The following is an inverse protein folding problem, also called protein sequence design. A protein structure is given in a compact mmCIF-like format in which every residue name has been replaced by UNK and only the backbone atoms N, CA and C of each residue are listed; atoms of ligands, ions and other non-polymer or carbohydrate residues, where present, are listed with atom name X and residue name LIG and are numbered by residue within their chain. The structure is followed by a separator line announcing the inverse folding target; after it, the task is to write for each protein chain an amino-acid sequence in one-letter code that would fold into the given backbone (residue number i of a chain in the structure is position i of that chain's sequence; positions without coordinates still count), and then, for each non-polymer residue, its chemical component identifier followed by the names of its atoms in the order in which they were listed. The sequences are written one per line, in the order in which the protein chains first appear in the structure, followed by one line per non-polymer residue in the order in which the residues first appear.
data_IF_894753989654
#
_entry.id   IF_894753989654
#
_cell.length_a   1.000
_cell.length_b   1.000
_cell.length_c   1.000
_cell.angle_alpha   90.00
_cell.angle_beta   90.00
_cell.angle_gamma   90.00
#
_symmetry.space_group_name_H-M   'P 1'
#
loop_
_entity.id
_entity.type
_entity.pdbx_description
1 polymer ?
#
# COMPACT_ATOMS: atom_id res chain seq x y z
N UNK A 1 -4.31 7.90 -25.32
CA UNK A 1 -5.37 7.39 -24.31
C UNK A 1 -5.00 5.80 -24.34
N UNK A 2 -4.13 5.66 -22.52
CA UNK A 2 -3.06 4.57 -21.94
C UNK A 2 -4.31 3.83 -22.08
N UNK A 3 -4.47 2.54 -22.77
CA UNK A 3 -5.57 1.29 -21.96
C UNK A 3 -5.18 0.67 -20.71
N UNK A 4 -5.14 0.29 -20.15
CA UNK A 4 -4.42 -0.80 -18.61
C UNK A 4 -4.76 -1.84 -19.12
N UNK A 5 -4.12 -2.36 -19.17
CA UNK A 5 -3.65 -3.76 -19.62
C UNK A 5 -3.16 -4.70 -18.57
N UNK A 6 -3.25 -4.16 -17.45
CA UNK A 6 -2.43 -4.41 -16.45
C UNK A 6 -3.81 -5.13 -15.41
N UNK A 7 -3.46 -6.34 -14.77
CA UNK A 7 -4.56 -7.47 -13.91
C UNK A 7 -4.78 -6.70 -12.51
N UNK A 8 -4.87 -5.75 -12.33
CA UNK A 8 -5.60 -4.74 -10.76
C UNK A 8 -6.93 -5.65 -10.32
N UNK A 9 -6.29 -6.34 -9.03
CA UNK A 9 -7.54 -6.51 -8.26
C UNK A 9 -7.95 -5.79 -7.17
N UNK A 10 -9.27 -5.47 -6.34
CA UNK A 10 -9.14 -5.00 -5.32
C UNK A 10 -10.00 -5.86 -4.91
N UNK A 11 -9.90 -6.58 -3.74
CA UNK A 11 -10.52 -7.30 -2.97
C UNK A 11 -10.68 -7.16 -1.43
N UNK A 12 -11.68 -7.58 -0.63
CA UNK A 12 -12.05 -7.57 0.64
C UNK A 12 -10.88 -9.51 0.85
N UNK A 13 -10.88 -9.08 1.83
CA UNK A 13 -10.01 -10.58 2.27
C UNK A 13 -10.43 -11.84 2.26
N UNK A 14 -11.94 -11.80 2.60
CA UNK A 14 -12.46 -13.37 2.54
C UNK A 14 -13.05 -13.03 0.80
N UNK A 15 -12.45 -12.25 -0.31
CA UNK A 15 -12.73 -12.81 -1.45
C UNK A 15 -11.35 -13.24 -1.98
N UNK A 16 -10.02 -13.12 -1.32
CA UNK A 16 -8.93 -13.66 -2.01
C UNK A 16 -9.40 -15.00 -2.22
N UNK A 17 -8.29 -15.55 -2.87
CA UNK A 17 -8.17 -17.27 -3.12
C UNK A 17 -6.83 -17.26 -2.25
N UNK A 18 -6.92 -18.85 -1.72
CA UNK A 18 -5.67 -19.05 -1.25
C UNK A 18 -4.16 -18.96 -1.69
N UNK A 19 -4.45 -18.44 -3.34
CA UNK A 19 -2.97 -18.77 -4.03
C UNK A 19 -2.80 -17.07 -4.30
N UNK A 20 -3.54 -16.21 -4.01
CA UNK A 20 -3.67 -14.83 -3.85
C UNK A 20 -2.93 -14.45 -2.85
N UNK A 21 -3.81 -15.11 -1.45
CA UNK A 21 -3.63 -14.50 -0.09
C UNK A 21 -1.79 -15.11 -0.07
N UNK A 22 -1.41 -16.60 -0.60
CA UNK A 22 -0.35 -16.93 -0.04
C UNK A 22 1.05 -15.88 -0.99
N UNK A 23 0.41 -15.26 -2.55
CA UNK A 23 1.13 -14.38 -2.82
C UNK A 23 0.90 -13.39 -2.18
N UNK A 24 0.03 -12.91 -1.85
CA UNK A 24 0.52 -11.34 -0.93
C UNK A 24 1.26 -11.39 0.32
N UNK A 25 1.41 -12.81 1.06
CA UNK A 25 1.92 -12.59 2.15
C UNK A 25 3.33 -12.60 2.02
N UNK A 26 3.87 -13.75 0.69
CA UNK A 26 5.18 -13.87 0.03
C UNK A 26 5.73 -12.48 -0.79
N UNK A 27 5.48 -11.80 -1.06
CA UNK A 27 5.51 -10.52 -1.69
C UNK A 27 6.05 -9.38 -1.02
N UNK A 28 4.88 -9.89 0.83
CA UNK A 28 5.32 -8.73 2.06
C UNK A 28 6.53 -9.15 2.60
N UNK A 29 6.43 -10.64 2.69
CA UNK A 29 7.89 -11.01 3.31
C UNK A 29 9.18 -10.79 2.21
N UNK A 30 9.09 -10.68 1.25
CA UNK A 30 10.12 -10.68 0.35
C UNK A 30 10.95 -8.89 0.23
N UNK A 31 9.40 -8.03 0.67
CA UNK A 31 10.29 -6.71 -0.02
C UNK A 31 10.57 -6.15 2.24
N UNK A 32 9.74 -6.49 2.72
CA UNK A 32 9.55 -5.70 4.37
C UNK A 32 10.91 -6.61 4.92
N UNK A 33 10.87 -7.41 5.00
CA UNK A 33 11.88 -8.91 5.82
C UNK A 33 12.90 -9.17 5.37
N UNK A 34 12.96 -9.48 3.68
CA UNK A 34 14.07 -9.91 2.94
C UNK A 34 15.10 -8.57 2.62
N UNK A 35 14.09 -7.98 1.60
CA UNK A 35 14.31 -6.72 1.62
C UNK A 35 15.21 -5.60 2.69
N UNK A 36 14.57 -5.14 3.39
CA UNK A 36 14.03 -3.85 4.02
C UNK A 36 14.53 -4.05 5.65
N UNK A 37 14.73 -5.96 6.02
CA UNK A 37 15.26 -6.24 7.06
C UNK A 37 14.41 -5.94 8.55
N UNK A 38 12.94 -5.53 7.89
CA UNK A 38 12.45 -4.95 8.74
C UNK A 38 11.91 -6.29 10.15
N UNK A 39 12.50 -6.28 11.56
CA UNK A 39 12.57 -7.48 11.88
C UNK A 39 12.05 -7.48 13.35
N UNK A 40 11.60 -5.81 13.67
CA UNK A 40 11.25 -5.52 15.14
C UNK A 40 9.90 -5.35 15.32
N UNK A 41 8.57 -5.49 13.73
CA UNK A 41 7.77 -5.26 14.17
C UNK A 41 7.09 -6.33 13.24
N UNK A 42 5.58 -7.02 13.70
CA UNK A 42 5.09 -8.37 12.82
C UNK A 42 4.62 -7.55 11.39
N UNK A 43 4.90 -7.97 10.33
CA UNK A 43 4.75 -7.76 9.14
C UNK A 43 3.40 -8.43 9.22
N UNK A 44 2.63 -9.59 9.47
CA UNK A 44 1.47 -10.11 9.31
C UNK A 44 0.98 -9.70 10.74
N UNK A 45 0.54 -9.06 11.05
CA UNK A 45 -0.19 -8.04 11.75
C UNK A 45 -1.59 -8.52 12.42
N UNK A 46 -2.54 -9.11 11.68
CA UNK A 46 -3.77 -9.62 12.56
C UNK A 46 -4.65 -8.36 11.92
N UNK A 47 -4.81 -7.50 11.17
CA UNK A 47 -5.30 -6.45 10.48
C UNK A 47 -5.70 -6.51 9.13
N UNK A 48 -4.99 -7.86 8.53
CA UNK A 48 -5.74 -7.61 6.70
C UNK A 48 -6.87 -7.94 6.80
N UNK A 49 -7.74 -8.84 7.84
CA UNK A 49 -9.00 -9.58 7.66
C UNK A 49 -9.94 -8.27 7.33
N UNK A 50 -9.62 -7.18 8.06
CA UNK A 50 -10.40 -5.80 8.05
C UNK A 50 -9.96 -5.17 6.85
N UNK A 51 -9.24 -5.07 6.02
CA UNK A 51 -8.38 -4.49 5.09
C UNK A 51 -9.06 -4.86 3.66
N UNK A 52 -8.72 -3.99 3.17
CA UNK A 52 -8.75 -3.78 1.05
C UNK A 52 -7.73 -4.05 0.93
N UNK A 53 -7.68 -5.00 0.18
CA UNK A 53 -6.45 -5.61 -0.56
C UNK A 53 -6.89 -5.07 -2.17
N UNK A 54 -5.73 -4.35 -2.67
CA UNK A 54 -5.05 -3.68 -3.69
C UNK A 54 -3.81 -4.42 -4.52
N UNK A 55 -4.10 -4.82 -5.39
CA UNK A 55 -2.56 -5.66 -5.82
C UNK A 55 -2.75 -6.15 -7.32
N UNK A 56 -1.34 -6.10 -8.15
CA UNK A 56 -1.57 -6.45 -9.28
C UNK A 56 -0.47 -7.79 -9.55
N UNK A 57 -1.45 -8.62 -10.34
CA UNK A 57 -0.84 -10.02 -10.81
C UNK A 57 -0.13 -9.96 -11.66
N UNK A 58 0.99 -10.29 -11.61
CA UNK A 58 1.97 -10.68 -12.96
C UNK A 58 2.65 -11.33 -13.11
N UNK A 59 2.89 -12.51 -14.01
CA UNK A 59 3.76 -13.66 -14.10
C UNK A 59 4.18 -14.30 -12.87
N UNK A 60 3.25 -14.78 -12.62
CA UNK A 60 2.28 -15.73 -11.68
C UNK A 60 3.15 -15.28 -9.87
N UNK A 61 3.06 -13.96 -10.13
CA UNK A 61 3.42 -13.35 -9.05
C UNK A 61 2.93 -11.72 -8.07
N UNK A 62 2.68 -11.86 -7.19
CA UNK A 62 2.35 -10.51 -6.56
C UNK A 62 2.62 -9.60 -7.07
N UNK A 63 3.03 -8.55 -8.18
CA UNK A 63 4.10 -7.98 -8.50
C UNK A 63 4.01 -6.27 -7.71
N UNK A 64 3.07 -5.95 -6.73
CA UNK A 64 2.66 -4.88 -6.55
C UNK A 64 1.38 -5.21 -5.95
N UNK A 65 1.65 -4.49 -4.35
CA UNK A 65 0.49 -4.52 -3.51
C UNK A 65 0.67 -3.34 -2.78
N UNK A 66 -0.92 -2.92 -2.33
CA UNK A 66 -0.78 -2.06 -0.55
C UNK A 66 -2.27 -2.91 -0.29
N UNK A 67 -2.81 -1.87 1.18
CA UNK A 67 -3.68 -2.61 1.81
C UNK A 67 -4.48 -0.82 1.84
N UNK A 68 -5.75 -1.30 2.18
CA UNK A 68 -6.26 0.21 2.60
C UNK A 68 -7.22 -0.35 3.89
N UNK A 69 -6.41 0.62 4.88
CA UNK A 69 -7.45 0.21 6.30
C UNK A 69 -8.10 1.22 6.73
N UNK A 70 -9.58 0.94 6.79
CA UNK A 70 -10.81 1.64 6.86
C UNK A 70 -10.47 2.25 8.44
N UNK A 71 -10.73 3.38 8.41
CA UNK A 71 -10.75 4.69 9.51
C UNK A 71 -11.20 3.33 11.37
N UNK A 72 -10.19 4.08 12.01
CA UNK A 72 -10.48 2.99 13.40
C UNK A 72 -10.05 1.78 13.67
N UNK A 73 -8.80 1.32 13.04
CA UNK A 73 -8.59 0.27 12.66
C UNK A 73 -7.28 0.27 12.83
N UNK A 74 -6.57 1.04 12.37
CA UNK A 74 -4.93 1.67 12.37
C UNK A 74 -5.11 3.16 12.50
N UNK A 75 -5.29 3.93 11.75
CA UNK A 75 -5.44 5.36 12.54
C UNK A 75 -6.91 5.71 12.76
N UNK A 76 -6.97 7.23 13.27
CA UNK A 76 -8.44 7.34 13.29
C UNK A 76 -8.71 7.97 11.62
N UNK A 77 -8.13 7.76 10.79
CA UNK A 77 -8.53 8.32 9.10
C UNK A 77 -8.57 7.07 8.36
N UNK A 78 -8.94 6.44 7.57
CA UNK A 78 -8.83 5.72 6.26
C UNK A 78 -7.46 5.95 5.57
N UNK A 79 -6.45 4.54 5.75
CA UNK A 79 -4.90 4.86 5.47
C UNK A 79 -4.58 3.78 4.28
N UNK A 80 -3.64 4.11 3.68
CA UNK A 80 -2.94 3.32 3.31
C UNK A 80 -1.82 2.65 3.51
N UNK A 81 -1.28 1.47 3.49
CA UNK A 81 -0.45 0.46 4.03
C UNK A 81 0.47 -0.18 3.26
N UNK A 82 1.21 -0.88 4.10
CA UNK A 82 1.76 -2.27 2.96
C UNK A 82 2.48 -1.64 1.99
N UNK A 83 2.53 -0.55 1.11
CA UNK A 83 2.98 -0.09 -0.32
C UNK A 83 4.47 -0.64 -0.57
N UNK A 84 3.91 -2.15 -1.66
CA UNK A 84 5.21 -2.58 -2.18
C UNK A 84 5.06 -3.27 -4.02
N UNK A 85 6.11 -2.63 -4.43
CA UNK A 85 6.41 -2.93 -5.35
C UNK A 85 7.44 -4.13 -5.66
N UNK A 86 7.60 -5.11 -6.19
CA UNK A 86 8.69 -6.41 -6.60
C UNK A 86 10.05 -5.92 -6.84
N UNK A 87 11.01 -5.74 -6.81
CA UNK A 87 12.50 -5.75 -7.35
C UNK A 87 12.35 -5.35 -8.78
N UNK A 88 11.83 -6.75 -9.55
CA UNK A 88 12.19 -6.63 -10.94
C UNK A 88 11.13 -6.13 -11.77
N UNK A 89 10.07 -5.62 -10.74
CA UNK A 89 8.89 -4.55 -11.40
C UNK A 89 8.98 -3.15 -11.52
N UNK A 90 10.00 -2.98 -10.70
CA UNK A 90 10.14 -0.83 -10.73
C UNK A 90 10.79 -0.33 -11.83
N UNK A 91 10.51 1.05 -10.89
CA UNK A 91 11.34 1.64 -12.29
C UNK A 91 9.79 1.60 -14.21
N UNK A 92 8.80 1.72 -13.32
CA UNK A 92 8.07 1.19 -14.61
C UNK A 92 6.82 1.90 -14.21
N UNK A 93 6.77 3.24 -13.44
CA UNK A 93 5.37 3.40 -12.60
C UNK A 93 4.39 3.20 -12.63
N UNK A 94 4.55 1.51 -11.88
CA UNK A 94 3.63 0.68 -11.40
C UNK A 94 3.18 1.70 -9.82
N UNK A 95 3.64 1.71 -8.79
CA UNK A 95 3.38 2.37 -7.67
C UNK A 95 2.79 3.50 -7.76
N UNK A 96 3.10 4.44 -8.92
CA UNK A 96 2.03 5.58 -9.02
C UNK A 96 0.38 4.91 -9.63
N UNK A 97 0.57 4.22 -10.74
CA UNK A 97 -0.90 3.90 -10.93
C UNK A 97 -1.43 2.83 -10.03
N UNK A 98 -0.82 2.23 -8.81
CA UNK A 98 -1.68 1.61 -7.87
C UNK A 98 -2.35 2.75 -6.98
N UNK A 99 -1.20 3.53 -6.80
CA UNK A 99 -1.87 4.70 -5.53
C UNK A 99 -2.99 5.53 -6.02
N UNK A 100 -3.11 5.71 -7.83
CA UNK A 100 -4.12 6.57 -8.09
C UNK A 100 -5.48 5.50 -8.46
N UNK A 101 -5.32 4.40 -8.39
CA UNK A 101 -6.47 3.27 -8.75
C UNK A 101 -7.09 2.95 -7.09
N UNK A 102 -5.61 2.88 -6.01
CA UNK A 102 -6.31 3.19 -4.80
C UNK A 102 -7.59 4.27 -3.95
N UNK A 103 -6.87 5.32 -4.46
CA UNK A 103 -7.22 6.89 -3.79
C UNK A 103 -9.04 6.84 -4.68
N UNK A 104 -8.43 6.88 -5.97
CA UNK A 104 -10.33 6.67 -7.03
C UNK A 104 -10.96 5.33 -6.07
N UNK A 105 -11.17 3.93 -5.67
CA UNK A 105 -11.51 3.39 -5.17
C UNK A 105 -12.10 3.87 -4.01
N UNK A 106 -11.06 4.66 -2.92
CA UNK A 106 -11.66 5.13 -1.75
C UNK A 106 -12.72 6.22 -2.00
N UNK A 107 -12.55 7.24 -2.56
CA UNK A 107 -13.30 8.00 -3.19
C UNK A 107 -14.89 7.60 -3.76
N UNK A 108 -14.88 6.18 -4.13
CA UNK A 108 -15.95 5.74 -4.70
C UNK A 108 -16.76 4.90 -3.89
N UNK A 109 -16.05 4.26 -2.53
CA UNK A 109 -16.64 3.85 -1.67
C UNK A 109 -16.37 3.81 -0.44
N UNK A 110 -16.02 4.89 0.03
CA UNK A 110 -15.93 5.45 1.07
C UNK A 110 -16.44 6.94 1.45
N UNK A 111 -17.06 7.30 2.86
CA UNK A 111 -17.15 8.74 3.10
C UNK A 111 -16.00 9.62 3.83
N UNK A 112 -14.96 8.61 3.93
CA UNK A 112 -13.63 9.78 4.75
C UNK A 112 -13.29 10.88 3.34
N UNK A 113 -13.02 11.67 4.24
CA UNK A 113 -12.65 13.15 3.27
C UNK A 113 -10.63 13.61 3.55
N UNK A 114 -10.22 12.38 4.10
CA UNK A 114 -9.30 13.07 4.27
C UNK A 114 -8.27 10.92 4.36
N UNK A 115 -7.18 10.99 3.93
CA UNK A 115 -6.60 9.55 3.49
C UNK A 115 -5.56 9.50 4.23
N UNK A 116 -4.45 9.48 5.18
CA UNK A 116 -3.33 9.41 5.87
C UNK A 116 -2.55 8.23 5.40
N UNK A 117 -1.19 8.26 5.92
CA UNK A 117 -0.56 7.21 5.82
C UNK A 117 1.17 7.67 6.51
N UNK A 118 1.71 6.62 6.53
CA UNK A 118 3.37 6.80 7.61
C UNK A 118 4.43 6.76 6.07
N UNK A 119 4.81 7.65 5.57
CA UNK A 119 5.72 7.49 4.21
C UNK A 119 7.01 6.80 4.91
N UNK A 120 8.11 6.03 4.16
CA UNK A 120 9.30 5.87 4.16
C UNK A 120 9.78 7.52 3.40
N UNK A 121 10.50 7.75 4.38
CA UNK A 121 10.85 9.42 3.80
C UNK A 121 11.51 9.02 2.21
N UNK A 122 12.46 8.49 1.71
CA UNK A 122 12.88 7.90 0.23
C UNK A 122 12.12 8.01 -0.50
N UNK A 123 10.75 7.53 -0.44
CA UNK A 123 9.37 7.25 -1.21
C UNK A 123 8.42 8.51 -1.25
N UNK A 124 9.18 9.97 -0.60
CA UNK A 124 7.92 10.85 -0.47
C UNK A 124 7.76 11.45 -1.89
N UNK A 125 8.95 11.89 -2.91
CA UNK A 125 8.26 11.93 -4.06
C UNK A 125 7.28 11.80 -4.71
N UNK A 126 6.99 10.02 -4.55
CA UNK A 126 6.00 9.32 -5.82
C UNK A 126 4.46 9.60 -4.20
N UNK A 127 4.81 10.18 -3.07
CA UNK A 127 3.22 10.26 -2.51
C UNK A 127 2.95 11.68 -2.86
N UNK A 128 3.82 12.44 -3.08
CA UNK A 128 4.08 14.01 -3.33
C UNK A 128 3.37 13.98 -5.20
N UNK A 129 3.59 13.08 -5.76
CA UNK A 129 3.81 13.02 -7.20
C UNK A 129 1.70 12.49 -7.59
N UNK A 130 0.93 11.99 -6.36
CA UNK A 130 -0.43 11.52 -6.64
C UNK A 130 -1.18 12.50 -5.37
N UNK A 131 0.04 13.66 -4.91
CA UNK A 131 -1.43 14.62 -4.10
C UNK A 131 -1.32 14.07 -2.56
N UNK A 132 -0.39 13.77 -2.01
CA UNK A 132 -0.34 13.69 -0.41
C UNK A 132 1.12 14.88 -0.19
N UNK A 133 0.32 15.10 0.65
CA UNK A 133 1.64 16.37 1.71
C UNK A 133 2.07 15.63 3.00
N UNK A 134 3.21 16.09 3.11
CA UNK A 134 4.19 15.97 4.44
C UNK A 134 3.15 16.66 5.98
N UNK A 135 3.29 16.31 7.14
CA UNK A 135 2.31 17.22 7.80
C UNK A 135 3.44 16.76 9.41
N UNK A 136 4.17 15.90 9.34
CA UNK A 136 4.99 15.54 10.69
C UNK A 136 6.18 15.94 10.21
N UNK A 137 6.82 15.96 11.67
CA UNK A 137 8.54 16.14 11.24
C UNK A 137 9.32 14.54 11.00
N UNK A 138 9.93 14.27 10.96
CA UNK A 138 10.96 13.15 10.43
C UNK A 138 10.96 11.84 11.45
N UNK A 139 10.44 10.99 11.63
CA UNK A 139 10.21 9.97 12.69
C UNK A 139 11.16 8.60 12.48
N UNK A 140 11.52 7.91 13.44
CA UNK A 140 11.97 6.08 12.56
C UNK A 140 10.79 5.60 12.78
N UNK A 141 10.60 4.71 12.61
CA UNK A 141 9.33 3.54 12.49
C UNK A 141 10.60 2.47 11.81
N UNK A 142 10.33 1.56 12.24
CA UNK A 142 11.40 -0.33 12.13
C UNK A 142 12.39 0.32 11.85
N UNK A 143 13.02 1.24 12.20
CA UNK A 143 14.74 1.71 12.14
C UNK A 143 14.66 2.45 10.57
N UNK A 144 13.91 2.91 10.22
CA UNK A 144 13.75 3.51 8.82
C UNK A 144 13.34 5.14 8.98
N UNK A 145 13.59 5.82 8.83
CA UNK A 145 13.25 7.28 8.68
C UNK A 145 11.85 7.57 7.40
N UNK A 146 10.66 8.10 8.48
CA UNK A 146 9.74 8.23 8.40
C UNK A 146 9.13 10.04 8.14
N UNK A 147 7.93 9.72 7.44
CA UNK A 147 6.85 10.83 8.07
C UNK A 147 5.00 10.93 7.73
N UNK A 148 4.42 11.51 8.73
CA UNK A 148 3.07 11.77 8.46
C UNK A 148 2.79 12.26 6.98
N UNK A 149 1.91 11.50 6.03
CA UNK A 149 1.92 12.63 5.03
C UNK A 149 0.19 12.16 5.18
N UNK A 150 -0.74 13.22 4.42
CA UNK A 150 -2.67 13.38 4.20
C UNK A 150 -2.49 13.88 2.53
N UNK A 151 -3.80 13.54 2.47
CA UNK A 151 -4.00 13.83 1.12
C UNK A 151 -5.88 14.40 1.18
N UNK A 152 -6.56 15.53 1.00
CA UNK A 152 -7.70 15.59 1.16
C UNK A 152 -8.43 15.27 0.08
N UNK A 153 -9.49 14.40 0.31
CA UNK A 153 -10.37 13.62 -1.27
C UNK A 153 -11.72 14.45 -0.72
#
# INVERSE_FOLDING_TARGET
MTIRMKNWQIKKFDELSLTQLYGIVRSRCNVFIQEQKIVCEEEIDGLDHECIHVFLEEEGKIAAYCRIVPKGIGYENISIGRVLVLKEFRRKGIAQEMLEITMEYIERNFEDNKIVLSAQVYAKDLYESVGFMGVSEIYEEAGIPHMKMYKNI
#
